data_IF_509270844937
#
_entry.id   IF_509270844937
#
_cell.length_a   1.000
_cell.length_b   1.000
_cell.length_c   1.000
_cell.angle_alpha   90.00
_cell.angle_beta   90.00
_cell.angle_gamma   90.00
#
_symmetry.space_group_name_H-M   'P 1'
#
loop_
_entity.id
_entity.type
_entity.pdbx_description
1 polymer ?
#
# COMPACT_ATOMS: atom_id res chain seq x y z
N UNK A 1 -20.46 -60.94 19.85
CA UNK A 1 -21.42 -59.97 20.97
C UNK A 1 -20.95 -58.50 20.06
N UNK A 2 -21.76 -57.87 19.55
CA UNK A 2 -21.66 -56.25 18.69
C UNK A 2 -21.69 -55.56 20.17
N UNK A 3 -20.97 -54.16 20.13
CA UNK A 3 -20.86 -53.18 20.69
C UNK A 3 -20.77 -52.00 19.61
N UNK A 4 -21.59 -52.02 19.30
CA UNK A 4 -21.72 -49.92 18.14
C UNK A 4 -21.65 -48.98 19.62
N UNK A 5 -20.66 -48.28 19.23
CA UNK A 5 -20.93 -47.33 20.00
C UNK A 5 -20.95 -46.13 19.28
N UNK A 6 -22.01 -45.38 18.52
CA UNK A 6 -21.94 -43.68 18.48
C UNK A 6 -20.80 -43.26 19.30
N UNK A 7 -19.91 -42.38 18.25
CA UNK A 7 -19.14 -40.99 18.62
C UNK A 7 -19.77 -40.20 17.86
N UNK A 8 -20.73 -39.09 18.74
CA UNK A 8 -21.17 -38.07 18.03
C UNK A 8 -19.82 -37.16 17.39
N UNK A 9 -20.72 -36.51 16.48
CA UNK A 9 -20.09 -35.35 15.26
C UNK A 9 -19.83 -33.78 16.65
N UNK A 10 -18.36 -33.55 16.61
CA UNK A 10 -18.24 -32.29 16.92
C UNK A 10 -18.00 -31.36 16.11
N UNK A 11 -18.83 -30.88 15.55
CA UNK A 11 -18.20 -29.79 14.50
C UNK A 11 -17.67 -28.22 15.00
N UNK A 12 -16.65 -28.17 15.41
CA UNK A 12 -16.25 -26.94 15.38
C UNK A 12 -16.24 -25.83 14.92
N UNK A 13 -17.41 -25.05 15.11
CA UNK A 13 -17.49 -24.02 14.33
C UNK A 13 -16.16 -22.82 14.88
N UNK A 14 -15.16 -22.87 14.12
CA UNK A 14 -14.37 -22.01 13.70
C UNK A 14 -14.97 -20.42 13.64
N UNK A 15 -15.11 -19.73 14.41
CA UNK A 15 -15.68 -18.47 14.44
C UNK A 15 -14.44 -17.59 14.20
N UNK A 16 -13.97 -17.04 12.59
CA UNK A 16 -13.50 -16.56 12.33
C UNK A 16 -13.93 -15.69 12.38
N UNK A 17 -12.94 -14.73 13.66
CA UNK A 17 -13.47 -13.29 13.75
C UNK A 17 -12.97 -12.51 12.82
N UNK A 18 -14.12 -11.82 11.85
CA UNK A 18 -13.56 -10.86 11.01
C UNK A 18 -13.32 -9.66 11.94
N UNK A 19 -11.79 -9.02 12.30
CA UNK A 19 -11.37 -8.35 13.21
C UNK A 19 -11.95 -7.26 12.22
N UNK A 20 -13.05 -6.09 12.87
CA UNK A 20 -13.32 -4.75 11.77
C UNK A 20 -12.02 -4.35 11.35
N UNK A 21 -11.83 -4.61 9.89
CA UNK A 21 -11.55 -3.44 9.13
C UNK A 21 -11.30 -2.46 9.49
N UNK A 22 -10.66 -1.46 10.65
CA UNK A 22 -10.61 0.00 10.68
C UNK A 22 -10.89 0.38 9.31
N UNK A 23 -11.81 0.79 9.15
CA UNK A 23 -12.38 1.78 8.06
C UNK A 23 -11.16 2.90 7.30
N UNK A 24 -10.77 2.93 6.60
CA UNK A 24 -9.49 3.83 6.59
C UNK A 24 -10.00 5.33 6.33
N UNK A 25 -9.83 6.07 7.09
CA UNK A 25 -10.12 7.69 7.00
C UNK A 25 -9.90 8.10 5.32
N UNK A 26 -10.38 9.00 5.37
CA UNK A 26 -10.55 9.24 3.88
C UNK A 26 -9.10 10.42 3.43
N UNK A 27 -8.32 10.61 4.08
CA UNK A 27 -7.13 10.61 4.05
C UNK A 27 -5.92 9.58 3.12
N UNK A 28 -6.22 8.61 4.30
CA UNK A 28 -5.85 7.28 4.14
C UNK A 28 -6.41 6.58 2.56
N UNK A 29 -7.61 6.46 2.85
CA UNK A 29 -8.30 6.17 1.20
C UNK A 29 -7.63 6.72 0.01
N UNK A 30 -7.23 8.33 -0.09
CA UNK A 30 -6.34 9.08 -0.86
C UNK A 30 -5.19 8.64 -1.51
N UNK A 31 -4.52 8.24 0.29
CA UNK A 31 -3.18 8.30 0.11
C UNK A 31 -2.95 6.78 -0.41
N UNK A 32 -3.74 5.76 -0.43
CA UNK A 32 -3.67 4.31 -0.91
C UNK A 32 -4.39 4.16 -2.00
N UNK A 33 -5.10 4.97 -2.81
CA UNK A 33 -5.18 4.82 -4.13
C UNK A 33 -4.04 5.39 -4.80
N UNK A 34 -3.49 6.53 -4.17
CA UNK A 34 -2.35 7.13 -5.24
C UNK A 34 -1.57 5.72 -5.42
N UNK A 35 -1.27 5.48 -4.20
CA UNK A 35 0.02 4.18 -3.93
C UNK A 35 0.18 3.26 -4.87
N UNK A 36 -1.51 2.68 -4.87
CA UNK A 36 -1.68 1.54 -6.01
C UNK A 36 -1.68 2.04 -7.25
N UNK A 37 -2.15 3.10 -7.69
CA UNK A 37 -1.94 4.01 -8.68
C UNK A 37 0.04 3.78 -9.46
N UNK A 38 0.57 3.97 -8.49
CA UNK A 38 2.03 4.19 -8.78
C UNK A 38 2.39 3.11 -8.57
N UNK A 39 2.14 1.88 -7.75
CA UNK A 39 2.47 0.50 -7.84
C UNK A 39 2.33 -0.31 -9.01
N UNK A 40 0.56 -0.07 -10.20
CA UNK A 40 0.20 -0.40 -11.13
C UNK A 40 0.99 -0.09 -12.24
N UNK A 41 1.74 1.36 -12.29
CA UNK A 41 2.21 1.97 -13.14
C UNK A 41 3.98 1.51 -13.07
N UNK A 42 4.36 1.20 -11.71
CA UNK A 42 5.54 0.84 -12.07
C UNK A 42 6.07 -0.52 -12.48
N UNK A 43 4.87 -1.40 -12.57
CA UNK A 43 5.16 -2.91 -12.90
C UNK A 43 4.71 -2.73 -14.21
N UNK A 44 4.25 -2.04 -14.83
CA UNK A 44 4.08 -1.80 -16.97
C UNK A 44 5.23 -1.33 -17.26
N UNK A 45 5.25 -1.82 -18.29
CA UNK A 45 6.70 -2.17 -19.49
C UNK A 45 6.74 -0.40 -19.62
N UNK A 46 5.79 0.19 -19.48
CA UNK A 46 6.17 2.13 -19.81
C UNK A 46 6.98 2.72 -19.02
N UNK A 47 6.98 2.22 -17.53
CA UNK A 47 7.77 2.97 -16.40
C UNK A 47 9.15 2.67 -16.91
N UNK A 48 9.43 1.36 -17.02
CA UNK A 48 10.86 1.27 -17.50
C UNK A 48 11.40 1.84 -19.02
N UNK A 49 10.57 1.73 -19.97
CA UNK A 49 10.52 1.82 -21.23
C UNK A 49 10.45 3.55 -21.79
N UNK A 50 9.58 4.39 -21.26
CA UNK A 50 9.14 5.71 -21.68
C UNK A 50 9.82 6.68 -20.70
N UNK A 51 10.54 6.17 -19.73
CA UNK A 51 10.60 6.69 -18.19
C UNK A 51 9.02 7.42 -17.94
N UNK A 52 8.82 7.11 -16.73
CA UNK A 52 7.49 7.90 -15.66
C UNK A 52 7.80 9.54 -15.93
N UNK A 53 8.71 10.36 -16.21
CA UNK A 53 8.46 11.49 -16.69
C UNK A 53 8.30 12.45 -17.76
N UNK A 54 8.41 11.47 -18.41
CA UNK A 54 7.49 12.13 -19.86
C UNK A 54 6.81 13.32 -19.65
N UNK A 55 6.55 14.47 -20.31
CA UNK A 55 5.68 15.31 -20.19
C UNK A 55 4.30 14.85 -20.05
N UNK A 56 3.55 13.66 -20.94
CA UNK A 56 2.77 13.55 -21.42
C UNK A 56 2.24 11.92 -20.62
N UNK A 57 3.35 11.70 -18.99
CA UNK A 57 2.78 10.78 -18.22
C UNK A 57 1.79 10.88 -16.99
N UNK A 58 1.82 10.06 -16.45
CA UNK A 58 0.54 10.29 -15.43
C UNK A 58 1.83 10.77 -14.03
N UNK A 59 2.94 11.00 -14.54
CA UNK A 59 3.91 11.87 -13.51
C UNK A 59 3.18 12.82 -12.75
N UNK A 60 3.45 13.88 -13.58
CA UNK A 60 2.83 15.18 -13.20
C UNK A 60 1.61 15.21 -12.20
N UNK A 61 0.65 14.51 -12.81
CA UNK A 61 -0.84 14.36 -12.05
C UNK A 61 -0.27 13.73 -10.48
N UNK A 62 0.38 12.60 -10.80
CA UNK A 62 0.86 11.88 -8.89
C UNK A 62 1.75 12.68 -8.39
N UNK A 63 3.12 12.83 -8.73
CA UNK A 63 3.68 14.06 -7.78
C UNK A 63 2.87 15.46 -7.51
N UNK A 64 1.87 15.85 -8.54
CA UNK A 64 0.94 16.96 -8.15
C UNK A 64 0.31 16.83 -6.68
N UNK A 65 -0.33 15.39 -6.77
CA UNK A 65 -1.35 14.90 -5.39
C UNK A 65 -0.80 14.31 -4.51
N UNK A 66 0.51 13.89 -4.90
CA UNK A 66 1.20 13.21 -3.23
C UNK A 66 1.99 14.85 -2.52
N UNK A 67 2.27 15.77 -3.37
CA UNK A 67 2.37 16.82 -2.62
C UNK A 67 1.37 17.41 -2.08
N UNK A 68 0.27 18.00 -2.64
CA UNK A 68 -1.29 17.97 -2.32
C UNK A 68 -1.44 17.58 -0.84
N UNK A 69 -1.33 16.34 -0.76
CA UNK A 69 -1.51 15.13 0.15
C UNK A 69 -0.50 15.36 1.34
N UNK A 70 0.67 15.55 1.36
CA UNK A 70 1.72 15.95 1.97
C UNK A 70 2.03 17.56 2.75
N UNK A 71 1.10 18.19 1.88
CA UNK A 71 0.85 19.74 2.24
C UNK A 71 0.08 19.56 3.73
N UNK A 72 -0.97 18.82 4.43
CA UNK A 72 -1.46 18.50 5.31
C UNK A 72 -1.02 18.01 6.61
N UNK A 73 -0.18 18.69 6.92
CA UNK A 73 1.16 17.84 8.38
C UNK A 73 0.61 17.21 8.85
N UNK A 74 -1.31 17.48 9.20
CA UNK A 74 -1.36 16.82 10.51
C UNK A 74 -1.47 15.35 9.79
N UNK A 75 -2.81 14.81 9.27
CA UNK A 75 -2.56 13.92 8.65
C UNK A 75 -1.68 13.23 7.87
N UNK A 76 -0.53 13.97 7.34
CA UNK A 76 0.93 13.18 6.76
C UNK A 76 1.36 12.92 8.35
N UNK A 77 1.64 13.26 9.49
CA UNK A 77 1.52 13.03 10.56
C UNK A 77 1.07 11.95 11.22
N UNK A 78 -0.04 12.11 11.02
CA UNK A 78 -0.72 10.74 11.12
C UNK A 78 -0.36 9.67 10.83
N UNK A 79 -0.29 9.65 9.52
CA UNK A 79 0.01 8.60 8.86
C UNK A 79 1.21 7.48 9.12
N UNK A 80 2.16 8.65 9.46
CA UNK A 80 3.73 8.39 9.88
C UNK A 80 3.70 7.86 10.69
N UNK A 81 3.28 8.33 11.80
CA UNK A 81 2.86 7.31 13.30
C UNK A 81 2.75 6.29 13.38
N UNK A 82 1.02 5.86 12.46
CA UNK A 82 0.25 4.86 11.77
C UNK A 82 1.15 4.16 11.60
N UNK A 83 1.35 4.04 9.84
CA UNK A 83 1.70 3.19 9.27
C UNK A 83 3.35 3.28 8.66
N UNK A 84 4.65 4.38 9.75
CA UNK A 84 5.35 4.44 9.31
C UNK A 84 6.10 5.46 7.78
N UNK A 85 5.39 6.12 7.14
CA UNK A 85 6.02 7.09 6.34
C UNK A 85 4.82 8.03 5.62
N UNK A 86 5.67 8.92 5.14
CA UNK A 86 4.45 10.44 4.69
C UNK A 86 4.12 10.36 3.16
N UNK A 87 3.03 10.99 2.72
CA UNK A 87 3.13 10.59 0.99
C UNK A 87 3.75 10.92 0.09
N UNK A 88 4.84 11.99 0.96
CA UNK A 88 5.83 12.04 -0.42
C UNK A 88 7.04 10.80 -0.57
N UNK A 89 7.09 9.72 0.62
CA UNK A 89 7.73 9.02 0.23
C UNK A 89 7.28 7.43 -0.59
N UNK A 90 6.05 7.46 -1.18
CA UNK A 90 5.45 6.88 -2.43
C UNK A 90 6.09 7.40 -3.80
N UNK A 91 6.47 8.78 -3.94
CA UNK A 91 7.04 9.20 -4.88
C UNK A 91 8.54 9.07 -4.72
N UNK A 92 9.04 9.04 -3.68
CA UNK A 92 10.83 8.34 -3.55
C UNK A 92 11.20 7.17 -3.95
N UNK A 93 10.07 6.20 -3.13
CA UNK A 93 10.40 5.00 -3.82
C UNK A 93 10.28 4.48 -5.49
N UNK A 94 9.71 5.23 -5.63
CA UNK A 94 9.26 4.83 -7.45
C UNK A 94 10.04 5.58 -8.21
N UNK A 95 11.01 6.85 -7.49
CA UNK A 95 12.05 7.19 -8.39
C UNK A 95 13.45 6.83 -7.93
N UNK A 96 13.42 6.17 -6.68
CA UNK A 96 14.83 4.96 -6.60
C UNK A 96 14.69 3.87 -7.36
N UNK A 97 13.21 3.32 -7.50
CA UNK A 97 13.24 2.23 -8.19
C UNK A 97 13.65 3.08 -9.66
N UNK A 98 13.12 3.51 -10.69
CA UNK A 98 13.44 3.97 -11.86
C UNK A 98 14.62 4.93 -12.09
N UNK A 99 15.54 5.21 -11.14
CA UNK A 99 17.75 6.00 -11.44
C UNK A 99 18.18 4.55 -11.05
N UNK A 100 17.91 3.77 -9.92
CA UNK A 100 18.65 2.58 -9.42
C UNK A 100 18.32 1.62 -10.18
N UNK A 101 17.40 1.35 -10.42
CA UNK A 101 16.74 0.08 -10.85
C UNK A 101 16.60 -1.07 -9.86
N UNK A 102 16.79 -0.74 -9.02
CA UNK A 102 16.43 -1.31 -7.85
C UNK A 102 15.98 -0.25 -6.54
N UNK A 103 15.55 -0.73 -5.27
CA UNK A 103 15.45 -0.19 -3.80
C UNK A 103 16.69 -0.87 -2.92
N UNK A 104 17.50 -0.14 -2.47
CA UNK A 104 18.12 -0.02 -1.15
C UNK A 104 17.20 -0.48 0.12
N UNK A 105 18.01 -0.80 1.40
CA UNK A 105 17.29 -1.05 2.49
C UNK A 105 16.76 -0.69 3.14
N UNK A 106 16.71 0.88 2.19
CA UNK A 106 15.90 1.66 3.46
C UNK A 106 14.71 2.11 2.44
N UNK A 107 14.57 2.32 1.34
CA UNK A 107 13.39 2.17 0.17
C UNK A 107 12.50 0.95 0.13
N UNK A 108 13.31 -0.11 0.59
CA UNK A 108 13.01 -1.47 0.40
C UNK A 108 11.84 -1.39 2.15
N UNK A 109 11.77 -1.17 3.10
CA UNK A 109 11.18 -0.71 4.24
C UNK A 109 9.74 0.32 4.30
N UNK A 110 10.37 1.09 3.40
CA UNK A 110 9.47 2.11 2.89
C UNK A 110 8.30 1.63 2.27
N UNK A 111 8.73 0.83 1.01
CA UNK A 111 8.33 0.37 0.03
C UNK A 111 6.74 -0.94 0.93
N UNK A 112 6.84 -1.92 1.68
CA UNK A 112 6.88 -2.58 2.62
C UNK A 112 5.93 -2.02 3.43
N UNK A 113 6.26 -0.95 4.30
CA UNK A 113 5.12 -0.13 4.91
C UNK A 113 4.14 0.54 3.99
N UNK A 114 4.38 0.96 2.72
CA UNK A 114 3.19 1.03 1.51
C UNK A 114 2.30 -0.11 1.52
N UNK A 115 3.56 -0.80 1.18
CA UNK A 115 2.08 -2.37 0.56
C UNK A 115 1.33 -2.47 1.85
N UNK A 116 1.51 -2.53 3.30
CA UNK A 116 1.26 -2.72 4.17
C UNK A 116 -0.35 -2.13 4.71
N UNK A 117 -0.16 -0.99 3.74
CA UNK A 117 -1.86 0.21 3.88
C UNK A 117 -2.84 -0.73 3.32
N UNK A 118 -3.84 -1.32 3.81
CA UNK A 118 -4.83 -2.10 3.78
C UNK A 118 -6.32 -1.10 4.09
N UNK A 119 -7.23 -0.22 2.74
CA UNK A 119 -8.31 0.46 2.77
C UNK A 119 -8.63 -0.15 1.62
#
# INVERSE_FOLDING_TARGET
MIRQKKLAAIVAALIIGTSPAIACTSYEQEVFNVAMAVEGFRKSTDFTQDYGWAPGGPYGQWLSKIRQLSEDEVNARGLLIAHGFVPMDIYMVADEFRTAGKLDSYFTQVDAAIAGLEC
#
